data_IF_217657924697
#
_entry.id   IF_217657924697
#
_cell.length_a   1.000
_cell.length_b   1.000
_cell.length_c   1.000
_cell.angle_alpha   90.00
_cell.angle_beta   90.00
_cell.angle_gamma   90.00
#
_symmetry.space_group_name_H-M   'P 1'
#
loop_
_entity.id
_entity.type
_entity.pdbx_description
1 polymer ?
#
# COMPACT_ATOMS: atom_id res chain seq x y z
N UNK A 1 0.01 4.19 -17.07
CA UNK A 1 0.64 5.42 -15.65
C UNK A 1 -0.34 5.85 -15.05
N UNK A 2 -0.70 6.76 -14.09
CA UNK A 2 -1.27 7.26 -12.71
C UNK A 2 -2.52 7.59 -13.14
N UNK A 3 -3.73 6.81 -12.92
CA UNK A 3 -5.15 6.77 -13.35
C UNK A 3 -5.44 6.44 -14.40
N UNK A 4 -5.25 5.74 -14.54
CA UNK A 4 -5.41 4.42 -15.75
C UNK A 4 -6.30 3.21 -14.92
N UNK A 5 -7.01 2.67 -15.71
CA UNK A 5 -7.86 1.81 -15.04
C UNK A 5 -6.59 0.41 -14.92
N UNK A 6 -7.21 -0.10 -13.68
CA UNK A 6 -5.80 -1.55 -13.75
C UNK A 6 -7.36 -2.22 -12.71
N UNK A 7 -6.64 -3.85 -12.84
CA UNK A 7 -7.01 -5.05 -12.32
C UNK A 7 -5.84 -5.47 -11.02
N UNK A 8 -5.01 -5.02 -11.48
CA UNK A 8 -3.94 -5.72 -10.86
C UNK A 8 -2.60 -4.78 -11.08
N UNK A 9 -1.99 -4.84 -10.01
CA UNK A 9 -0.93 -3.58 -9.40
C UNK A 9 0.81 -4.06 -10.57
N UNK A 10 0.92 -5.00 -11.08
CA UNK A 10 1.57 -5.55 -12.21
C UNK A 10 1.44 -4.96 -13.71
N UNK A 11 0.33 -4.28 -13.53
CA UNK A 11 -0.20 -3.40 -14.64
C UNK A 11 0.64 -1.74 -14.60
N UNK A 12 0.78 -1.52 -13.45
CA UNK A 12 0.91 -0.11 -13.28
C UNK A 12 2.99 0.10 -12.93
N UNK A 13 2.91 0.81 -13.54
CA UNK A 13 4.73 1.40 -13.78
C UNK A 13 4.93 1.67 -12.26
N UNK A 14 4.03 1.90 -11.52
CA UNK A 14 4.69 2.65 -9.97
C UNK A 14 3.86 1.22 -9.13
N UNK A 15 3.59 0.09 -9.49
CA UNK A 15 3.46 -0.93 -8.92
C UNK A 15 2.11 -1.02 -7.76
N UNK A 16 1.40 0.19 -8.23
CA UNK A 16 0.32 0.24 -7.04
C UNK A 16 -0.80 0.36 -7.82
N UNK A 17 -1.84 -0.52 -7.88
CA UNK A 17 -3.22 -0.48 -8.52
C UNK A 17 -4.38 -0.58 -7.11
N UNK A 18 -4.80 0.77 -7.12
CA UNK A 18 -6.00 1.27 -6.02
C UNK A 18 -6.99 1.55 -5.73
N UNK A 19 -7.87 1.10 -4.76
CA UNK A 19 -9.16 1.35 -4.69
C UNK A 19 -9.82 1.91 -3.43
N UNK A 20 -11.19 3.00 -3.56
CA UNK A 20 -11.44 3.75 -2.24
C UNK A 20 -12.24 2.73 -1.80
N UNK A 21 -13.54 1.65 -2.68
CA UNK A 21 -13.84 0.80 -1.51
C UNK A 21 -14.67 -0.02 -2.45
N UNK A 22 -14.86 -1.18 -2.28
CA UNK A 22 -14.94 -2.59 -2.64
C UNK A 22 -15.91 -3.06 -3.73
N UNK A 23 -16.98 -1.93 -4.11
CA UNK A 23 -17.33 -1.75 -5.32
C UNK A 23 -16.66 -0.77 -6.39
N UNK A 24 -15.68 0.32 -6.21
CA UNK A 24 -14.88 1.31 -6.69
C UNK A 24 -14.11 0.67 -7.65
N UNK A 25 -14.14 0.83 -8.89
CA UNK A 25 -12.84 0.89 -9.90
C UNK A 25 -11.67 1.53 -9.32
N UNK A 26 -10.50 0.39 -9.66
CA UNK A 26 -9.38 0.44 -9.23
C UNK A 26 -8.35 1.31 -10.58
N UNK A 27 -7.79 2.07 -9.81
CA UNK A 27 -6.51 3.18 -10.65
C UNK A 27 -4.92 2.72 -10.22
N UNK A 28 -4.19 3.02 -11.34
CA UNK A 28 -3.02 2.70 -11.01
C UNK A 28 -2.57 4.26 -10.33
N UNK A 29 -2.05 4.32 -8.92
CA UNK A 29 -1.71 5.34 -7.99
C UNK A 29 -0.26 5.29 -7.70
N UNK A 30 0.25 6.55 -7.12
CA UNK A 30 1.46 6.82 -6.44
C UNK A 30 1.59 5.65 -5.49
N UNK A 31 2.51 5.19 -5.01
CA UNK A 31 3.20 4.39 -3.69
C UNK A 31 3.12 5.67 -2.54
N UNK A 32 3.00 5.27 -1.09
CA UNK A 32 3.38 5.75 -0.19
C UNK A 32 4.18 6.30 0.32
N UNK A 33 4.85 7.67 0.60
CA UNK A 33 6.28 8.70 0.96
C UNK A 33 6.13 7.91 2.23
N UNK A 34 7.40 8.58 2.78
CA UNK A 34 7.65 8.74 4.27
C UNK A 34 6.46 9.27 5.23
N UNK A 35 6.16 8.82 6.38
CA UNK A 35 4.56 9.66 6.81
C UNK A 35 3.16 8.97 6.40
N UNK A 36 3.45 8.78 5.14
CA UNK A 36 2.14 8.01 5.20
C UNK A 36 1.18 6.89 4.99
N UNK A 37 0.12 6.92 4.81
CA UNK A 37 -0.70 5.80 5.21
C UNK A 37 -0.54 5.01 4.20
N UNK A 38 -0.21 3.80 4.66
CA UNK A 38 0.19 2.16 3.55
C UNK A 38 -0.71 0.96 4.25
N UNK A 39 -0.83 0.22 3.08
CA UNK A 39 -0.82 -1.46 3.39
C UNK A 39 0.40 -2.19 2.96
N UNK A 40 0.52 -3.07 4.20
CA UNK A 40 1.25 -3.92 3.70
C UNK A 40 0.99 -4.77 1.99
N UNK A 41 2.64 -5.12 1.51
CA UNK A 41 2.62 -6.06 0.32
C UNK A 41 1.07 -6.97 0.71
N UNK A 42 0.17 -7.42 0.01
CA UNK A 42 -0.46 -8.16 -0.22
C UNK A 42 -0.23 -8.91 -1.58
N UNK A 43 -0.91 -10.14 -1.23
CA UNK A 43 -0.75 -11.33 -3.06
C UNK A 43 -2.24 -10.96 -3.64
N UNK A 44 -3.49 -9.94 -2.67
CA UNK A 44 -4.45 -9.58 -3.69
C UNK A 44 -4.07 -8.00 -5.08
N UNK A 45 -2.96 -7.71 -4.29
CA UNK A 45 -2.18 -7.06 -5.42
C UNK A 45 -3.13 -5.83 -6.05
N UNK A 46 -4.37 -5.38 -5.18
CA UNK A 46 -4.70 -4.17 -5.36
C UNK A 46 -5.01 -3.67 -4.16
N UNK A 47 -4.89 -2.42 -3.78
CA UNK A 47 -5.12 -2.01 -2.26
C UNK A 47 -6.35 -0.76 -2.44
N UNK A 48 -6.29 -0.86 -1.01
CA UNK A 48 -7.19 0.83 -0.38
C UNK A 48 -6.07 1.42 0.01
N UNK A 49 -4.78 0.95 0.47
CA UNK A 49 -3.87 2.13 1.08
C UNK A 49 -2.59 1.44 -0.19
N UNK A 50 -2.19 2.54 -0.68
CA UNK A 50 -0.62 2.25 -1.68
C UNK A 50 0.58 1.26 -0.53
N UNK A 51 0.92 0.49 -1.29
CA UNK A 51 2.44 0.20 -0.47
C UNK A 51 3.42 1.15 -0.54
N UNK A 52 4.52 1.47 0.72
CA UNK A 52 5.68 2.77 0.96
C UNK A 52 5.96 2.56 -0.60
N UNK A 53 6.89 3.37 -1.01
CA UNK A 53 8.18 3.46 -2.26
C UNK A 53 9.44 2.53 -1.51
N UNK A 54 10.15 2.60 -2.26
CA UNK A 54 11.29 1.43 -2.03
C UNK A 54 12.29 2.02 -1.38
N UNK A 55 12.47 1.14 0.00
CA UNK A 55 13.75 2.19 1.36
C UNK A 55 12.52 2.25 2.36
N UNK A 56 11.55 2.51 2.36
CA UNK A 56 10.26 2.47 3.52
C UNK A 56 9.57 1.33 3.69
N UNK A 57 9.55 1.12 4.82
CA UNK A 57 8.62 -0.21 5.87
C UNK A 57 7.20 0.17 5.96
N UNK A 58 6.04 -0.64 5.28
CA UNK A 58 5.01 -0.09 6.52
C UNK A 58 4.47 -0.81 7.51
N UNK A 59 4.70 0.19 8.80
CA UNK A 59 4.57 0.21 10.36
C UNK A 59 3.23 -0.20 10.57
N UNK A 60 2.96 -1.10 10.66
CA UNK A 60 1.27 -1.59 10.67
C UNK A 60 1.14 -2.52 11.58
N UNK A 61 0.39 -2.74 12.74
CA UNK A 61 -0.14 -3.44 13.85
C UNK A 61 -0.81 -4.75 13.19
N UNK A 62 0.10 -5.67 12.57
CA UNK A 62 -1.00 -6.89 11.92
C UNK A 62 -1.29 -7.38 12.92
N UNK A 63 -2.57 -7.83 12.67
CA UNK A 63 -3.51 -8.50 13.24
C UNK A 63 -4.35 -9.32 12.60
N UNK A 64 -4.59 -10.57 12.82
CA UNK A 64 -5.38 -11.68 11.78
C UNK A 64 -6.23 -11.56 11.07
N UNK A 65 -7.08 -10.49 11.94
CA UNK A 65 -8.32 -10.26 10.83
C UNK A 65 -7.86 -9.04 10.29
N UNK A 66 -6.91 -8.22 10.63
CA UNK A 66 -7.08 -7.20 9.48
C UNK A 66 -5.82 -7.69 8.15
N UNK A 67 -5.27 -8.31 8.53
CA UNK A 67 -4.37 -9.45 7.47
C UNK A 67 -5.18 -10.30 6.29
N UNK A 68 -6.63 -10.34 7.24
CA UNK A 68 -7.78 -11.41 6.01
C UNK A 68 -8.14 -10.34 5.19
N UNK A 69 -8.65 -9.29 6.16
CA UNK A 69 -9.70 -7.86 5.25
C UNK A 69 -8.78 -7.04 4.43
N UNK A 70 -7.80 -6.76 4.88
CA UNK A 70 -6.43 -5.81 4.19
C UNK A 70 -6.55 -4.78 4.85
N UNK A 71 -7.60 -4.89 5.64
CA UNK A 71 -7.13 -2.85 6.64
C UNK A 71 -6.16 -3.00 7.50
N UNK A 72 -5.22 -4.08 7.49
CA UNK A 72 -3.83 -3.33 8.85
C UNK A 72 -3.20 -2.14 7.93
N UNK A 73 -3.87 -0.96 8.18
CA UNK A 73 -2.95 -0.20 7.66
C UNK A 73 -1.98 0.74 8.42
N UNK A 74 -0.96 0.99 8.01
CA UNK A 74 0.16 1.49 8.56
C UNK A 74 0.69 2.53 8.27
N UNK A 75 2.00 2.75 8.49
CA UNK A 75 2.97 4.18 8.54
C UNK A 75 4.16 4.19 7.79
N UNK A 76 4.36 4.55 6.86
CA UNK A 76 5.60 3.90 6.06
C UNK A 76 6.66 5.18 6.91
N UNK A 77 7.74 4.14 7.29
CA UNK A 77 9.02 4.94 7.69
C UNK A 77 10.16 3.94 7.53
N UNK A 78 11.24 4.75 7.55
CA UNK A 78 12.76 4.48 6.79
C UNK A 78 13.06 3.60 7.80
N UNK A 79 13.98 2.56 7.76
CA UNK A 79 14.53 1.71 8.63
C UNK A 79 15.59 2.36 9.58
N UNK A 80 16.03 3.21 9.13
CA UNK A 80 17.54 4.26 9.99
C UNK A 80 17.15 4.73 10.91
N UNK A 81 15.86 5.15 10.65
CA UNK A 81 15.40 6.18 11.69
C UNK A 81 14.78 4.86 13.08
N UNK A 82 14.32 3.65 12.68
CA UNK A 82 14.49 2.76 13.62
C UNK A 82 15.07 2.28 14.50
N UNK A 83 16.68 2.28 14.23
CA UNK A 83 18.33 2.15 14.80
C UNK A 83 18.57 3.28 15.36
N UNK A 84 17.93 4.53 15.79
CA UNK A 84 18.26 5.77 16.26
C UNK A 84 17.39 6.08 17.65
N UNK A 85 16.86 5.28 18.42
CA UNK A 85 16.13 5.15 19.62
C UNK A 85 16.44 4.60 20.37
#
# INVERSE_FOLDING_TARGET
DIGELCMQSAQCKSGCCHRTSGLSLARCAVKAAETQECSPKSIYGVYYKCPCESGLRCDADRTIVGSITNSDFGTCKDLQDSDKS
#
